data_IF_009987784644
#
_entry.id   IF_009987784644
#
_cell.length_a   1.000
_cell.length_b   1.000
_cell.length_c   1.000
_cell.angle_alpha   90.00
_cell.angle_beta   90.00
_cell.angle_gamma   90.00
#
_symmetry.space_group_name_H-M   'P 1'
#
loop_
_entity.id
_entity.type
_entity.pdbx_description
1 polymer ?
#
# COMPACT_ATOMS: atom_id res chain seq x y z
N UNK A 1 2.98 -44.45 -12.22
CA UNK A 1 2.68 -42.96 -12.92
C UNK A 1 3.31 -42.33 -11.89
N UNK A 2 5.01 -41.13 -11.67
CA UNK A 2 5.01 -39.98 -11.00
C UNK A 2 3.86 -38.85 -11.49
N UNK A 3 3.33 -38.57 -10.09
CA UNK A 3 3.20 -37.46 -10.07
C UNK A 3 4.14 -35.97 -10.71
N UNK A 4 3.15 -35.24 -11.07
CA UNK A 4 4.20 -34.39 -12.31
C UNK A 4 4.55 -33.56 -11.28
N UNK A 5 6.13 -33.47 -11.41
CA UNK A 5 7.21 -32.73 -10.61
C UNK A 5 6.38 -30.85 -10.64
N UNK A 6 6.16 -30.80 -9.34
CA UNK A 6 5.46 -29.12 -9.61
C UNK A 6 6.77 -28.29 -9.94
N UNK A 7 6.54 -27.53 -10.96
CA UNK A 7 7.08 -26.53 -11.72
C UNK A 7 6.85 -25.18 -9.80
N UNK A 8 8.21 -25.10 -9.57
CA UNK A 8 8.22 -23.93 -8.53
C UNK A 8 8.16 -22.55 -9.70
N UNK A 9 7.01 -21.46 -9.26
CA UNK A 9 6.92 -20.41 -9.72
C UNK A 9 8.66 -19.80 -9.22
N UNK A 10 9.35 -19.44 -9.98
CA UNK A 10 10.42 -18.51 -9.86
C UNK A 10 9.75 -17.12 -9.82
N UNK A 11 9.72 -16.58 -9.09
CA UNK A 11 9.24 -14.52 -9.19
C UNK A 11 10.92 -14.27 -9.77
N UNK A 12 10.96 -14.35 -10.29
CA UNK A 12 12.33 -14.10 -11.09
C UNK A 12 12.40 -12.32 -11.96
N UNK A 13 12.05 -11.30 -10.53
CA UNK A 13 12.39 -10.10 -11.08
C UNK A 13 13.57 -9.76 -10.35
N UNK A 14 14.17 -8.98 -11.64
CA UNK A 14 15.66 -8.53 -10.97
C UNK A 14 15.51 -7.40 -9.84
N UNK A 15 14.75 -6.73 -10.48
CA UNK A 15 14.40 -5.55 -9.52
C UNK A 15 12.67 -5.38 -9.27
N UNK A 16 12.40 -4.17 -8.03
CA UNK A 16 10.75 -3.94 -8.21
C UNK A 16 11.16 -2.55 -7.51
N UNK A 17 10.26 -1.58 -8.37
CA UNK A 17 10.00 -0.35 -8.27
C UNK A 17 8.29 0.09 -8.11
N UNK A 18 8.64 0.48 -6.44
CA UNK A 18 6.93 0.78 -5.70
C UNK A 18 6.32 1.80 -5.98
N UNK A 19 5.14 2.27 -6.43
CA UNK A 19 4.75 3.48 -6.51
C UNK A 19 3.34 3.12 -5.56
N UNK A 20 2.96 4.60 -5.17
CA UNK A 20 2.01 4.20 -3.37
C UNK A 20 1.63 5.29 -2.51
N UNK A 21 0.61 4.64 -1.40
CA UNK A 21 0.55 5.89 -0.31
C UNK A 21 1.26 5.40 0.78
N UNK A 22 0.77 5.62 2.00
CA UNK A 22 1.43 4.73 3.21
C UNK A 22 0.82 3.08 3.32
N UNK A 23 0.33 2.69 2.64
CA UNK A 23 0.10 1.41 2.53
C UNK A 23 1.49 0.94 1.98
N UNK A 24 2.18 1.01 1.46
CA UNK A 24 3.36 0.37 0.93
C UNK A 24 4.11 1.61 1.01
N UNK A 25 4.32 2.72 1.79
CA UNK A 25 5.11 3.89 1.99
C UNK A 25 6.89 3.31 3.43
N UNK A 26 7.85 2.83 2.51
CA UNK A 26 9.15 2.78 3.24
C UNK A 26 9.81 3.71 4.22
N UNK A 27 8.90 4.70 4.03
CA UNK A 27 9.85 5.83 4.60
C UNK A 27 9.88 7.36 4.08
N UNK A 28 9.48 7.58 2.75
CA UNK A 28 9.50 9.04 1.82
C UNK A 28 8.95 9.88 2.69
N UNK A 29 7.85 9.80 3.23
CA UNK A 29 7.21 11.13 4.19
C UNK A 29 8.18 11.69 4.85
N UNK A 30 8.64 10.70 5.47
CA UNK A 30 9.66 10.79 6.63
C UNK A 30 10.46 11.30 6.08
N UNK A 31 11.37 10.89 5.33
CA UNK A 31 12.82 11.26 4.40
C UNK A 31 12.34 13.07 4.12
N UNK A 32 11.25 13.53 3.54
CA UNK A 32 11.05 14.58 3.49
C UNK A 32 10.89 15.82 4.20
N UNK A 33 11.20 15.43 5.66
CA UNK A 33 10.53 16.25 6.58
C UNK A 33 9.26 16.49 6.78
N UNK A 34 8.72 15.77 6.33
CA UNK A 34 6.76 16.03 6.27
C UNK A 34 6.37 15.81 7.36
N UNK A 35 6.35 14.47 7.70
CA UNK A 35 5.69 13.97 8.83
C UNK A 35 6.92 12.95 10.12
N UNK A 36 6.92 12.91 11.17
CA UNK A 36 7.22 12.19 11.95
C UNK A 36 6.66 11.22 12.29
N UNK A 37 7.42 9.62 12.27
CA UNK A 37 7.28 8.78 12.91
C UNK A 37 7.49 8.20 14.09
N UNK A 38 7.14 8.36 15.40
CA UNK A 38 7.42 7.83 16.71
C UNK A 38 7.41 6.36 17.17
N UNK A 39 7.53 5.98 18.33
CA UNK A 39 7.61 4.63 18.61
C UNK A 39 5.70 5.26 19.72
N UNK A 40 4.58 3.73 19.10
CA UNK A 40 5.09 2.25 18.81
C UNK A 40 5.48 1.72 17.69
N UNK A 41 5.45 2.90 16.31
CA UNK A 41 5.63 2.05 14.77
C UNK A 41 7.06 1.22 14.77
N UNK A 42 6.56 0.59 13.90
CA UNK A 42 7.99 -0.71 13.72
C UNK A 42 8.54 -1.62 14.91
N UNK A 43 7.94 -2.03 15.77
CA UNK A 43 8.22 -2.36 17.56
C UNK A 43 8.18 -3.75 17.35
N UNK A 44 7.45 -4.25 16.33
CA UNK A 44 7.28 -5.95 16.05
C UNK A 44 8.85 -6.28 15.51
N UNK A 45 8.83 -5.92 13.79
CA UNK A 45 10.00 -6.46 13.24
C UNK A 45 11.64 -5.56 13.44
N UNK A 46 11.15 -4.06 13.21
CA UNK A 46 12.47 -2.99 13.25
C UNK A 46 12.70 -2.81 14.29
N UNK A 47 11.97 -3.15 15.48
CA UNK A 47 12.67 -2.53 16.72
C UNK A 47 12.52 -1.19 16.74
N UNK A 48 11.73 -0.55 16.14
CA UNK A 48 11.56 0.91 16.05
C UNK A 48 11.29 1.79 15.20
N UNK A 49 10.99 2.73 15.15
CA UNK A 49 10.18 3.82 13.39
C UNK A 49 11.39 3.43 12.88
N UNK A 50 10.68 2.86 11.37
CA UNK A 50 11.08 2.13 9.82
C UNK A 50 11.03 3.56 8.89
N UNK A 51 9.93 4.33 9.40
CA UNK A 51 9.20 4.98 8.05
C UNK A 51 8.11 4.46 7.56
N UNK A 52 7.61 3.23 8.26
CA UNK A 52 6.36 2.44 7.84
C UNK A 52 5.28 2.83 8.72
N UNK A 53 4.21 3.08 8.33
CA UNK A 53 2.75 3.14 8.83
C UNK A 53 2.24 2.27 9.30
N UNK A 54 3.09 1.26 10.16
CA UNK A 54 2.33 0.03 10.61
C UNK A 54 3.38 0.02 11.93
N UNK A 55 2.79 -1.40 13.15
CA UNK A 55 3.77 -1.48 14.10
C UNK A 55 4.96 -2.78 13.47
N UNK A 56 5.08 -2.89 12.09
CA UNK A 56 6.40 -3.52 11.93
C UNK A 56 6.15 -3.69 10.22
N UNK A 57 6.28 -4.71 9.59
CA UNK A 57 6.30 -4.75 8.03
C UNK A 57 4.89 -4.68 7.73
N UNK A 58 5.37 -4.17 6.35
CA UNK A 58 4.21 -3.60 5.31
C UNK A 58 3.83 -4.96 4.54
N UNK A 59 2.44 -5.15 3.88
CA UNK A 59 2.15 -5.97 2.39
C UNK A 59 3.40 -5.88 1.44
N UNK A 60 3.97 -4.87 1.33
CA UNK A 60 5.04 -4.60 0.24
C UNK A 60 6.42 -5.77 0.77
N UNK A 61 6.60 -5.51 1.80
CA UNK A 61 7.70 -6.09 3.03
C UNK A 61 7.62 -7.45 2.79
N UNK A 62 6.71 -8.08 3.01
CA UNK A 62 6.62 -9.51 2.97
C UNK A 62 6.41 -10.05 1.53
N UNK A 63 5.93 -9.03 0.49
CA UNK A 63 6.55 -9.68 -0.62
C UNK A 63 7.65 -9.69 -1.36
N UNK A 64 8.44 -8.71 -1.01
CA UNK A 64 9.98 -8.57 -1.00
C UNK A 64 10.76 -9.99 -0.40
N UNK A 65 10.22 -10.26 0.83
CA UNK A 65 10.23 -11.73 1.86
C UNK A 65 9.86 -12.89 0.73
N UNK A 66 8.79 -12.62 -0.06
CA UNK A 66 8.57 -13.81 -0.48
C UNK A 66 9.36 -14.08 -2.38
N UNK A 67 9.97 -13.04 -2.37
CA UNK A 67 10.55 -13.09 -3.68
C UNK A 67 12.08 -13.21 -3.37
N UNK A 68 12.53 -13.00 -2.17
CA UNK A 68 13.95 -13.39 -1.46
C UNK A 68 14.94 -12.37 -2.15
N UNK A 69 13.90 -10.94 -2.12
CA UNK A 69 14.61 -9.58 -1.84
C UNK A 69 14.99 -8.82 -1.06
N UNK A 70 15.72 -7.96 -0.79
CA UNK A 70 15.71 -6.63 0.13
C UNK A 70 14.43 -6.32 0.44
N UNK A 71 14.53 -5.40 1.06
CA UNK A 71 13.43 -4.73 1.68
C UNK A 71 13.48 -3.37 0.72
N UNK A 72 12.50 -2.68 -0.10
CA UNK A 72 12.78 -1.55 -0.49
C UNK A 72 13.51 -0.29 -0.14
N UNK A 73 14.45 0.72 -0.22
CA UNK A 73 14.83 1.87 0.29
C UNK A 73 14.07 2.76 -0.19
N UNK A 74 13.31 3.70 0.62
CA UNK A 74 12.49 5.01 -0.03
C UNK A 74 13.64 5.72 -0.75
N UNK A 75 13.04 6.11 -1.84
CA UNK A 75 13.59 7.05 -2.64
C UNK A 75 14.29 8.25 -2.35
N UNK A 76 13.48 8.70 -0.91
CA UNK A 76 14.09 10.04 -0.76
C UNK A 76 15.10 10.25 0.53
N UNK A 77 15.33 9.04 0.61
CA UNK A 77 16.17 8.74 1.65
C UNK A 77 17.59 9.04 1.65
N UNK A 78 18.16 10.02 1.87
CA UNK A 78 19.92 10.82 1.42
C UNK A 78 20.64 10.10 2.79
N UNK A 79 21.00 10.14 4.18
CA UNK A 79 21.41 9.35 4.27
C UNK A 79 20.92 7.95 5.01
N UNK A 80 22.44 6.95 5.30
CA UNK A 80 22.32 5.67 5.29
C UNK A 80 22.69 5.22 3.99
N UNK A 81 23.08 3.60 3.84
CA UNK A 81 23.44 3.18 2.70
C UNK A 81 22.22 2.57 1.79
N UNK A 82 21.28 3.41 1.59
CA UNK A 82 20.55 3.10 0.50
C UNK A 82 20.85 2.23 -0.93
N UNK A 83 20.61 0.90 -0.46
CA UNK A 83 20.83 -0.20 -1.65
C UNK A 83 19.34 0.06 -2.66
N UNK A 84 20.02 0.43 -3.81
CA UNK A 84 18.69 0.91 -5.07
C UNK A 84 18.94 -0.91 -6.06
N UNK A 85 19.81 -1.38 -5.63
CA UNK A 85 20.40 -2.74 -6.55
C UNK A 85 19.07 -3.64 -7.07
N UNK A 86 18.38 -3.89 -6.52
CA UNK A 86 17.20 -4.20 -6.32
C UNK A 86 15.74 -3.75 -6.43
N UNK A 87 15.54 -2.20 -6.92
CA UNK A 87 14.79 -1.47 -7.26
C UNK A 87 14.76 -0.59 -5.72
N UNK A 88 13.58 0.06 -5.79
CA UNK A 88 13.49 1.44 -5.09
C UNK A 88 12.24 1.81 -4.95
N UNK A 89 11.81 2.77 -4.02
CA UNK A 89 10.06 2.79 -3.45
C UNK A 89 10.07 4.12 -2.95
N UNK A 90 8.91 4.03 -4.24
CA UNK A 90 8.56 5.71 -4.47
C UNK A 90 6.84 6.39 -3.85
N UNK A 91 6.42 5.42 -3.12
CA UNK A 91 5.49 5.42 -2.28
C UNK A 91 5.84 6.64 -1.25
N UNK A 92 4.73 7.06 -1.05
CA UNK A 92 4.85 8.56 0.04
C UNK A 92 3.09 8.38 0.57
N UNK A 93 3.48 8.58 1.87
CA UNK A 93 1.99 8.32 2.94
C UNK A 93 1.03 9.67 2.78
N UNK A 94 -0.11 9.38 2.52
CA UNK A 94 -0.80 10.50 2.23
C UNK A 94 -1.09 10.44 0.23
N UNK A 95 -0.31 10.04 -0.08
CA UNK A 95 -0.28 10.39 -2.02
C UNK A 95 -1.87 9.60 -2.17
N UNK A 96 -2.13 10.93 -3.16
CA UNK A 96 -3.04 10.87 -4.60
C UNK A 96 -2.99 10.49 -6.04
N UNK A 97 -3.20 10.31 -6.51
CA UNK A 97 -3.57 9.81 -7.70
C UNK A 97 -3.67 11.45 -8.64
N UNK A 98 -4.25 12.40 -8.12
CA UNK A 98 -4.77 13.26 -8.66
C UNK A 98 -3.32 13.88 -8.39
N UNK A 99 -3.32 15.37 -9.07
CA UNK A 99 -2.08 16.34 -8.69
C UNK A 99 -2.62 17.11 -7.43
N UNK A 100 -1.21 17.16 -5.94
CA UNK A 100 -1.40 17.96 -5.12
C UNK A 100 -1.79 19.37 -5.34
N UNK A 101 -2.53 19.70 -4.40
CA UNK A 101 -3.22 21.02 -3.94
C UNK A 101 -2.61 21.71 -2.80
N UNK A 102 -2.92 22.81 -2.81
CA UNK A 102 -2.13 23.45 -1.57
C UNK A 102 -2.41 23.20 -0.02
N UNK A 103 -3.70 22.48 -0.13
CA UNK A 103 -4.77 21.81 1.29
C UNK A 103 -4.35 20.21 1.37
N UNK A 104 -3.34 19.41 -0.10
CA UNK A 104 -2.78 17.89 0.14
C UNK A 104 -2.11 17.86 1.11
N UNK A 105 -2.42 16.93 2.28
CA UNK A 105 -1.43 16.21 3.58
C UNK A 105 0.00 15.80 2.53
N UNK A 106 0.07 15.76 1.38
CA UNK A 106 1.35 15.21 0.75
C UNK A 106 1.45 15.71 -0.40
N UNK A 107 2.71 16.00 -0.35
CA UNK A 107 2.93 16.57 -2.33
C UNK A 107 3.14 16.04 -3.48
N UNK A 108 3.87 14.80 -3.26
CA UNK A 108 4.06 13.38 -4.13
C UNK A 108 2.90 12.51 -4.19
N UNK A 109 2.15 13.44 -5.06
CA UNK A 109 1.25 12.60 -6.05
C UNK A 109 1.38 11.72 -6.73
N UNK A 110 0.87 10.84 -7.46
CA UNK A 110 1.09 10.20 -8.49
C UNK A 110 2.14 10.38 -9.56
N UNK A 111 1.94 11.39 -10.47
CA UNK A 111 2.54 11.88 -11.63
C UNK A 111 3.94 11.90 -10.60
N UNK A 112 4.17 12.86 -9.35
CA UNK A 112 5.68 13.11 -8.96
C UNK A 112 6.21 11.93 -8.95
N UNK A 113 5.64 10.80 -8.32
CA UNK A 113 6.48 9.47 -7.79
C UNK A 113 6.98 8.90 -9.45
N UNK A 114 6.06 9.08 -10.70
CA UNK A 114 6.42 8.56 -11.78
C UNK A 114 7.98 9.75 -12.02
N UNK A 115 7.22 10.94 -11.74
CA UNK A 115 8.64 11.90 -12.56
C UNK A 115 9.80 11.94 -11.25
N UNK A 116 9.90 10.65 -10.26
CA UNK A 116 11.07 10.76 -9.03
C UNK A 116 11.67 9.32 -10.23
N UNK A 117 10.56 8.41 -10.46
CA UNK A 117 11.25 7.16 -10.66
C UNK A 117 11.68 7.47 -12.28
N UNK A 118 11.86 8.57 -13.25
CA UNK A 118 12.11 9.06 -14.79
C UNK A 118 13.62 9.25 -14.19
N UNK A 119 13.59 10.28 -13.38
CA UNK A 119 14.42 10.91 -12.72
C UNK A 119 16.08 10.12 -12.14
N UNK A 120 15.26 9.24 -11.75
CA UNK A 120 16.31 7.99 -10.78
C UNK A 120 16.78 7.20 -12.03
N UNK A 121 15.93 6.65 -12.67
CA UNK A 121 16.04 6.05 -13.72
C UNK A 121 17.33 6.50 -14.54
N UNK A 122 17.08 7.89 -15.55
CA UNK A 122 18.05 8.57 -16.28
C UNK A 122 19.43 8.71 -15.00
N UNK A 123 19.23 9.18 -13.85
CA UNK A 123 20.36 8.97 -12.82
C UNK A 123 21.57 8.12 -12.68
N UNK A 124 20.49 6.83 -12.96
CA UNK A 124 21.40 5.39 -12.72
C UNK A 124 22.19 5.05 -13.85
N UNK A 125 21.59 5.25 -15.18
CA UNK A 125 21.99 5.10 -16.38
C UNK A 125 23.21 5.81 -16.68
N UNK A 126 23.28 7.45 -16.60
CA UNK A 126 24.33 8.11 -16.51
C UNK A 126 25.30 7.50 -15.47
N UNK A 127 25.17 7.37 -14.17
CA UNK A 127 26.08 6.65 -13.01
C UNK A 127 26.63 5.61 -13.62
N UNK A 128 25.86 4.88 -14.34
CA UNK A 128 26.86 3.16 -14.59
C UNK A 128 27.78 3.52 -16.21
N UNK A 129 27.21 4.34 -16.64
CA UNK A 129 28.32 4.66 -17.90
C UNK A 129 29.54 5.80 -17.01
N UNK A 130 29.57 6.11 -15.75
CA UNK A 130 30.67 7.16 -15.25
C UNK A 130 31.90 5.35 -14.43
N UNK A 131 31.43 4.57 -14.04
CA UNK A 131 32.28 3.55 -13.11
C UNK A 131 31.37 2.03 -12.90
N UNK A 132 32.26 1.30 -13.03
CA UNK A 132 31.41 -0.35 -12.42
C UNK A 132 31.54 -0.35 -11.03
N UNK A 133 31.66 1.02 -10.48
CA UNK A 133 31.67 0.65 -8.81
C UNK A 133 29.89 1.36 -8.10
N UNK A 134 29.42 1.64 -8.95
CA UNK A 134 28.15 1.88 -8.88
C UNK A 134 27.42 0.37 -9.21
N UNK A 135 27.42 -0.93 -9.80
CA UNK A 135 26.76 -2.02 -9.98
C UNK A 135 26.40 -2.69 -8.94
N UNK A 136 26.99 -2.32 -8.04
CA UNK A 136 26.60 -2.56 -6.57
C UNK A 136 25.40 -1.98 -5.69
N UNK A 137 25.31 -1.08 -5.81
CA UNK A 137 24.35 -0.13 -5.52
C UNK A 137 23.12 -0.07 -6.38
N UNK A 138 23.27 -0.14 -7.72
CA UNK A 138 22.37 0.40 -8.59
C UNK A 138 21.81 -0.57 -9.47
N UNK A 139 20.73 -0.66 -9.94
CA UNK A 139 19.97 -1.47 -10.83
C UNK A 139 20.65 -1.65 -12.15
N UNK A 140 21.22 -2.70 -12.95
CA UNK A 140 21.41 -2.41 -14.06
C UNK A 140 20.41 -1.85 -15.29
N UNK A 141 20.71 -1.76 -15.86
CA UNK A 141 19.79 -1.30 -16.82
C UNK A 141 19.13 -1.75 -17.73
N UNK A 142 19.24 -3.43 -17.67
CA UNK A 142 18.24 -3.68 -18.10
C UNK A 142 17.00 -4.52 -17.15
N UNK A 143 17.54 -4.34 -15.93
CA UNK A 143 16.26 -4.26 -14.79
C UNK A 143 15.77 -3.28 -14.55
N UNK A 144 15.52 -2.12 -15.58
CA UNK A 144 14.48 -1.60 -15.79
C UNK A 144 13.33 -1.81 -16.58
N UNK A 145 13.55 -2.71 -17.76
CA UNK A 145 12.73 -3.53 -18.67
C UNK A 145 12.09 -4.54 -18.09
N UNK A 146 12.79 -5.47 -17.22
CA UNK A 146 12.60 -6.35 -16.29
C UNK A 146 12.52 -6.55 -15.40
N UNK A 147 12.03 -5.58 -14.67
CA UNK A 147 11.38 -5.11 -13.16
C UNK A 147 9.91 -5.40 -13.57
N UNK A 148 9.33 -5.32 -11.88
CA UNK A 148 8.34 -5.45 -11.42
C UNK A 148 7.78 -4.25 -10.71
N UNK A 149 6.80 -3.46 -11.10
CA UNK A 149 5.97 -2.22 -11.04
C UNK A 149 4.72 -2.35 -10.38
N UNK A 150 4.98 -2.14 -9.16
CA UNK A 150 3.96 -1.94 -8.10
C UNK A 150 2.77 -0.95 -8.05
N UNK A 151 1.92 -0.73 -8.07
CA UNK A 151 0.67 0.31 -7.60
C UNK A 151 -0.34 -0.12 -6.22
N UNK A 152 -0.17 0.44 -5.43
CA UNK A 152 -1.12 0.38 -4.48
C UNK A 152 -1.91 2.06 -3.58
N UNK A 153 -2.65 2.95 -5.23
CA UNK A 153 -2.84 4.08 -4.93
C UNK A 153 -4.28 4.24 -5.48
N UNK A 154 -4.77 5.54 -4.59
CA UNK A 154 -6.42 6.01 -5.15
C UNK A 154 -7.15 6.07 -4.08
N UNK A 155 -7.19 5.46 -2.62
CA UNK A 155 -7.40 5.27 -1.21
C UNK A 155 -7.37 6.91 -0.98
N UNK A 156 -6.36 7.32 -0.75
CA UNK A 156 -6.83 9.11 -0.18
C UNK A 156 -7.62 9.97 -1.02
N UNK A 157 -7.47 9.42 -2.75
CA UNK A 157 -8.65 10.70 -3.47
C UNK A 157 -10.07 10.17 -3.00
N UNK A 158 -10.32 9.35 -2.56
CA UNK A 158 -11.30 8.76 -2.33
C UNK A 158 -11.96 9.12 -0.26
N UNK A 159 -10.80 8.65 0.26
CA UNK A 159 -11.21 9.27 1.75
C UNK A 159 -11.06 11.34 1.53
N UNK A 160 -9.78 11.74 1.03
CA UNK A 160 -10.22 12.83 1.04
C UNK A 160 -11.52 13.47 0.50
N UNK A 161 -11.76 12.85 -0.03
CA UNK A 161 -13.27 13.48 -0.89
C UNK A 161 -14.38 13.94 0.01
N UNK A 162 -14.66 12.74 0.60
CA UNK A 162 -15.05 12.61 1.83
C UNK A 162 -16.01 13.70 2.56
N UNK A 163 -14.92 14.55 3.30
CA UNK A 163 -14.25 15.48 3.98
C UNK A 163 -15.15 16.81 3.50
N UNK A 164 -15.15 16.96 1.81
CA UNK A 164 -15.74 18.27 1.51
C UNK A 164 -16.83 17.86 0.14
N UNK A 165 -17.37 16.74 -0.14
CA UNK A 165 -17.62 16.38 -1.57
C UNK A 165 -18.58 15.73 -1.31
N UNK A 166 -19.81 15.89 -2.19
CA UNK A 166 -21.07 14.46 -1.97
C UNK A 166 -20.55 13.56 -2.82
N UNK A 167 -21.69 11.84 -2.17
CA UNK A 167 -20.95 11.04 -3.02
C UNK A 167 -20.91 10.92 -4.72
N UNK A 168 -22.08 11.74 -5.01
CA UNK A 168 -22.36 11.95 -6.59
C UNK A 168 -21.24 12.74 -7.38
N UNK A 169 -20.45 13.64 -6.34
CA UNK A 169 -19.35 14.51 -6.60
C UNK A 169 -17.94 13.31 -6.66
N UNK A 170 -17.96 12.81 -5.42
CA UNK A 170 -16.95 11.50 -5.59
C UNK A 170 -17.33 10.63 -6.55
N UNK A 171 -17.94 10.25 -7.03
CA UNK A 171 -18.24 9.37 -8.13
C UNK A 171 -17.82 9.70 -9.33
N UNK A 172 -18.21 10.77 -9.88
CA UNK A 172 -18.07 11.72 -10.65
C UNK A 172 -16.73 12.04 -10.87
N UNK A 173 -16.12 12.11 -9.90
CA UNK A 173 -14.24 12.34 -10.14
C UNK A 173 -13.57 11.17 -10.43
N UNK A 174 -14.15 9.96 -9.75
CA UNK A 174 -13.23 8.54 -10.27
C UNK A 174 -12.56 8.67 -11.74
N UNK A 175 -13.22 9.08 -13.00
CA UNK A 175 -13.04 8.98 -14.07
C UNK A 175 -11.63 9.61 -14.51
N UNK A 176 -11.41 11.01 -13.84
CA UNK A 176 -10.50 11.52 -13.84
C UNK A 176 -9.14 11.54 -13.63
N UNK A 177 -9.75 10.70 -12.01
CA UNK A 177 -8.55 10.12 -11.62
C UNK A 177 -7.45 9.19 -11.92
N UNK A 178 -8.64 8.54 -12.37
CA UNK A 178 -8.30 6.97 -13.68
C UNK A 178 -7.43 7.38 -14.54
N UNK A 179 -7.75 8.40 -15.00
CA UNK A 179 -7.44 9.45 -16.36
C UNK A 179 -5.89 9.32 -15.99
N UNK A 180 -5.58 9.90 -14.96
CA UNK A 180 -4.23 10.75 -14.52
C UNK A 180 -3.23 9.57 -14.08
N UNK A 181 -3.93 8.23 -13.78
CA UNK A 181 -2.82 7.33 -13.19
C UNK A 181 -2.81 6.43 -14.75
N UNK A 182 -4.13 6.51 -15.72
CA UNK A 182 -3.43 5.98 -16.89
C UNK A 182 -2.50 6.75 -17.42
N UNK A 183 -2.32 7.96 -17.57
CA UNK A 183 -1.21 8.93 -17.89
C UNK A 183 0.33 8.56 -17.45
N UNK A 184 0.27 8.48 -16.13
CA UNK A 184 1.36 7.88 -15.38
C UNK A 184 1.92 6.22 -15.72
N UNK A 185 0.97 5.89 -16.03
CA UNK A 185 1.27 3.89 -16.39
C UNK A 185 2.10 3.98 -17.90
N UNK A 186 1.29 4.97 -18.56
CA UNK A 186 1.88 5.33 -20.35
C UNK A 186 3.09 5.97 -20.03
N UNK A 187 3.35 7.08 -19.17
CA UNK A 187 5.02 7.31 -19.05
C UNK A 187 5.91 6.35 -18.86
N UNK A 188 5.81 5.25 -17.33
CA UNK A 188 6.70 4.29 -16.89
C UNK A 188 6.63 3.29 -18.31
N UNK A 189 5.65 3.18 -19.05
CA UNK A 189 5.77 2.38 -20.27
C UNK A 189 6.42 2.87 -21.46
N UNK A 190 6.20 3.90 -21.82
CA UNK A 190 7.24 4.71 -22.41
C UNK A 190 9.01 4.84 -21.89
N UNK A 191 9.06 4.57 -20.58
CA UNK A 191 10.68 4.24 -20.16
C UNK A 191 10.88 3.22 -19.98
N UNK A 192 10.14 1.95 -20.80
CA UNK A 192 10.53 0.55 -20.80
C UNK A 192 9.74 -0.12 -19.67
N UNK A 193 9.01 -0.02 -19.01
CA UNK A 193 8.32 -0.84 -17.69
C UNK A 193 7.53 -1.88 -19.07
N UNK A 194 7.75 -2.76 -18.30
CA UNK A 194 6.84 -4.29 -18.91
C UNK A 194 5.67 -4.66 -17.68
N UNK A 195 6.20 -4.77 -16.61
CA UNK A 195 5.28 -5.65 -15.79
C UNK A 195 4.63 -4.61 -14.97
N UNK A 196 3.45 -4.85 -14.71
CA UNK A 196 2.72 -3.87 -14.29
C UNK A 196 1.94 -4.64 -12.98
N UNK A 197 1.88 -4.58 -11.77
CA UNK A 197 1.32 -5.37 -10.48
C UNK A 197 0.45 -4.19 -10.06
N UNK A 198 -0.71 -4.02 -10.27
CA UNK A 198 -1.89 -2.85 -9.62
C UNK A 198 -2.79 -3.56 -8.83
N UNK A 199 -2.26 -2.96 -7.62
CA UNK A 199 -3.74 -3.25 -6.59
C UNK A 199 -4.82 -1.75 -6.68
N UNK A 200 -6.05 -2.32 -6.21
CA UNK A 200 -6.94 -1.89 -6.46
C UNK A 200 -7.10 -1.62 -4.69
N UNK A 201 -8.44 -0.74 -4.59
CA UNK A 201 -8.11 0.15 -2.82
C UNK A 201 -9.12 -0.89 -2.40
N UNK A 202 -8.83 -0.66 -0.70
CA UNK A 202 -9.29 -1.71 0.39
C UNK A 202 -10.66 -0.86 0.38
N UNK A 203 -11.59 -1.75 1.66
CA UNK A 203 -12.82 -1.38 2.02
C UNK A 203 -12.28 -0.11 2.82
N UNK A 204 -12.46 1.03 2.02
CA UNK A 204 -12.25 2.28 3.09
C UNK A 204 -13.58 2.81 4.16
N UNK A 205 -14.73 2.50 4.38
CA UNK A 205 -15.58 2.00 5.36
C UNK A 205 -14.99 1.61 6.18
N UNK A 206 -14.37 0.75 6.17
CA UNK A 206 -14.10 -0.39 7.75
C UNK A 206 -12.70 0.63 8.16
N UNK A 207 -12.34 1.22 8.09
CA UNK A 207 -11.47 2.47 8.89
C UNK A 207 -11.72 2.72 9.90
N UNK A 208 -11.23 2.75 11.35
CA UNK A 208 -11.72 2.93 12.76
C UNK A 208 -11.68 4.79 12.33
N UNK A 209 -10.78 4.94 11.90
CA UNK A 209 -10.97 6.53 11.54
C UNK A 209 -12.54 7.19 10.66
N UNK A 210 -12.99 6.64 9.68
CA UNK A 210 -14.05 6.70 8.67
C UNK A 210 -15.50 6.35 9.48
N UNK A 211 -15.40 5.21 10.11
CA UNK A 211 -16.04 4.76 11.32
C UNK A 211 -16.19 5.78 12.24
N UNK A 212 -15.22 6.73 13.03
CA UNK A 212 -15.59 7.47 14.20
C UNK A 212 -15.94 9.01 13.74
N UNK A 213 -15.52 9.20 12.10
CA UNK A 213 -16.31 10.01 11.51
C UNK A 213 -17.51 10.44 10.99
N UNK A 214 -17.85 9.48 10.11
CA UNK A 214 -18.89 9.42 8.91
C UNK A 214 -20.16 8.53 9.49
N UNK A 215 -19.47 7.28 10.45
CA UNK A 215 -20.83 6.64 10.94
C UNK A 215 -21.15 6.91 12.09
N UNK A 216 -21.74 7.90 12.53
CA UNK A 216 -22.67 8.11 13.79
C UNK A 216 -23.56 8.02 13.82
N UNK A 217 -24.38 7.58 12.36
CA UNK A 217 -25.28 7.57 12.31
C UNK A 217 -25.49 5.84 11.75
N UNK A 218 -26.11 5.27 12.67
CA UNK A 218 -25.95 3.59 12.57
C UNK A 218 -27.07 3.23 11.04
N UNK A 219 -28.11 4.07 10.48
CA UNK A 219 -28.24 3.55 9.35
C UNK A 219 -27.30 3.63 8.14
N UNK A 220 -26.32 4.32 8.45
CA UNK A 220 -25.07 4.62 7.28
C UNK A 220 -24.43 3.53 7.21
N UNK A 221 -24.35 2.63 8.36
CA UNK A 221 -23.55 0.95 8.78
C UNK A 221 -23.84 0.22 7.38
N UNK A 222 -22.60 -0.50 7.13
CA UNK A 222 -23.26 -2.32 6.94
C UNK A 222 -23.29 -3.06 8.03
N UNK A 223 -23.69 -4.12 7.63
CA UNK A 223 -23.45 -5.32 8.44
C UNK A 223 -22.02 -5.86 9.45
N UNK A 224 -20.96 -5.03 8.99
CA UNK A 224 -20.02 -5.41 9.46
C UNK A 224 -19.66 -4.07 10.45
N UNK A 225 -20.88 -3.01 10.13
CA UNK A 225 -20.35 -1.42 11.12
C UNK A 225 -19.26 -0.59 10.33
N UNK A 226 -19.20 -1.20 9.10
CA UNK A 226 -18.43 -0.09 8.17
C UNK A 226 -19.04 1.11 7.26
N UNK A 227 -18.71 2.21 7.15
CA UNK A 227 -19.87 3.45 6.08
C UNK A 227 -19.86 2.66 5.19
N UNK A 228 -20.93 2.32 4.83
CA UNK A 228 -21.55 2.11 3.41
C UNK A 228 -21.01 2.82 2.45
N UNK A 229 -20.88 3.57 2.45
CA UNK A 229 -21.28 4.65 1.39
C UNK A 229 -19.82 4.58 0.96
N UNK A 230 -18.41 5.07 1.61
CA UNK A 230 -17.24 5.17 1.53
C UNK A 230 -17.36 3.82 0.87
N UNK A 231 -17.55 2.58 1.19
CA UNK A 231 -17.40 0.98 0.40
C UNK A 231 -17.58 1.28 -0.64
N UNK A 232 -19.19 1.52 -1.22
CA UNK A 232 -19.54 1.96 -2.71
C UNK A 232 -18.98 2.46 -3.29
N UNK A 233 -18.04 3.92 -3.24
CA UNK A 233 -17.24 4.42 -3.66
C UNK A 233 -16.10 3.86 -4.16
N UNK A 234 -15.60 3.11 -2.95
CA UNK A 234 -13.98 2.33 -3.05
C UNK A 234 -14.67 1.01 -4.47
N UNK A 235 -15.76 0.57 -4.08
CA UNK A 235 -15.95 -0.47 -5.49
C UNK A 235 -16.17 -0.03 -6.47
N UNK A 236 -16.74 0.93 -7.03
CA UNK A 236 -17.12 1.92 -8.18
C UNK A 236 -15.43 1.89 -8.63
N UNK A 237 -14.85 2.96 -7.87
CA UNK A 237 -13.47 3.10 -8.35
C UNK A 237 -12.78 2.13 -8.33
N UNK A 238 -12.76 0.60 -7.81
CA UNK A 238 -12.43 -0.51 -8.16
C UNK A 238 -12.78 -1.36 -9.41
N UNK A 239 -13.73 -1.35 -9.82
CA UNK A 239 -14.75 -1.68 -11.03
C UNK A 239 -14.41 -0.95 -12.05
N UNK A 240 -13.91 0.45 -12.25
CA UNK A 240 -13.58 1.37 -13.04
C UNK A 240 -11.44 1.15 -13.89
N UNK A 241 -11.00 0.76 -12.12
CA UNK A 241 -9.79 0.47 -12.35
C UNK A 241 -9.41 -0.77 -13.18
N UNK A 242 -10.10 -1.74 -12.45
CA UNK A 242 -10.51 -3.16 -13.42
C UNK A 242 -10.58 -2.97 -15.03
N UNK A 243 -11.42 -2.08 -15.58
CA UNK A 243 -11.74 -2.13 -16.68
C UNK A 243 -10.63 -1.09 -17.18
N UNK A 244 -9.79 -0.26 -16.84
CA UNK A 244 -9.04 0.26 -17.30
C UNK A 244 -7.74 -0.29 -17.56
N UNK A 245 -7.68 -1.54 -16.33
CA UNK A 245 -6.44 -2.42 -16.52
C UNK A 245 -6.42 -3.35 -17.74
N UNK A 246 -7.98 -3.76 -18.48
CA UNK A 246 -8.30 -4.58 -19.53
C UNK A 246 -7.64 -3.69 -20.61
N UNK A 247 -8.03 -2.48 -20.54
CA UNK A 247 -7.86 -2.09 -21.42
C UNK A 247 -6.49 -1.50 -22.03
N UNK A 248 -5.81 -1.45 -20.67
CA UNK A 248 -4.15 -1.43 -20.87
C UNK A 248 -3.40 -2.86 -21.28
N UNK A 249 -3.88 -4.35 -20.78
CA UNK A 249 -3.77 -4.90 -21.63
C UNK A 249 -4.21 -5.67 -22.72
N UNK A 250 -4.96 -4.69 -23.78
CA UNK A 250 -5.39 -4.53 -25.04
C UNK A 250 -4.30 -3.78 -25.82
N UNK A 251 -4.14 -1.99 -25.12
CA UNK A 251 -3.26 -1.12 -25.73
C UNK A 251 -1.50 -2.10 -25.85
N UNK A 252 -1.01 -2.02 -24.65
CA UNK A 252 0.42 -2.72 -24.45
C UNK A 252 0.67 -4.33 -24.48
N UNK A 253 0.40 -5.19 -26.03
CA UNK A 253 0.54 -6.18 -25.91
C UNK A 253 1.71 -7.03 -25.62
N UNK A 254 2.84 -6.22 -25.43
CA UNK A 254 4.29 -6.96 -25.26
C UNK A 254 4.55 -6.40 -23.67
N UNK A 255 3.57 -6.19 -22.75
CA UNK A 255 3.24 -6.40 -21.21
C UNK A 255 2.61 -7.16 -20.95
N UNK A 256 3.33 -7.57 -19.57
CA UNK A 256 2.65 -7.96 -18.58
C UNK A 256 1.70 -6.92 -17.53
N UNK A 257 0.50 -7.15 -17.51
CA UNK A 257 -0.59 -6.12 -16.33
C UNK A 257 -1.43 -7.25 -15.44
N UNK A 258 -1.10 -7.31 -14.68
CA UNK A 258 -1.75 -8.09 -13.36
C UNK A 258 -2.57 -6.90 -12.33
N UNK A 259 -3.85 -7.02 -12.23
CA UNK A 259 -4.79 -6.71 -11.46
C UNK A 259 -5.04 -7.51 -10.48
N UNK A 260 -5.17 -6.60 -9.01
CA UNK A 260 -5.12 -7.48 -7.93
C UNK A 260 -6.06 -7.22 -7.05
N UNK A 261 -7.15 -7.65 -6.56
CA UNK A 261 -8.68 -7.60 -5.52
C UNK A 261 -7.96 -8.19 -4.28
N UNK A 262 -7.68 -6.75 -3.69
CA UNK A 262 -6.56 -6.89 -2.60
C UNK A 262 -8.07 -6.40 -1.51
N UNK A 263 -9.50 -5.52 -2.33
CA UNK A 263 -10.24 -4.97 -1.83
C UNK A 263 -11.11 -6.36 -1.27
N UNK A 264 -11.54 -7.46 -1.54
CA UNK A 264 -11.89 -8.55 -1.17
C UNK A 264 -11.42 -9.25 -0.26
N UNK A 265 -9.61 -9.52 -0.74
CA UNK A 265 -8.85 -9.68 1.00
C UNK A 265 -9.40 -9.14 1.94
N UNK A 266 -9.06 -8.12 2.15
CA UNK A 266 -9.17 -6.64 3.19
C UNK A 266 -10.76 -7.44 3.83
N UNK A 267 -11.70 -7.28 3.17
CA UNK A 267 -13.14 -7.26 3.21
C UNK A 267 -12.89 -8.87 3.81
N UNK A 268 -12.83 -9.76 3.53
CA UNK A 268 -13.06 -11.26 3.88
C UNK A 268 -11.72 -11.41 5.27
N UNK A 269 -11.01 -10.57 5.64
CA UNK A 269 -9.86 -10.81 6.53
C UNK A 269 -11.48 -9.94 7.79
N UNK A 270 -11.83 -8.88 7.55
CA UNK A 270 -12.60 -8.21 8.11
C UNK A 270 -13.96 -8.59 8.89
N UNK A 271 -14.60 -9.43 7.80
CA UNK A 271 -15.79 -10.20 7.55
C UNK A 271 -15.62 -11.27 8.46
N UNK A 272 -14.23 -12.17 8.19
CA UNK A 272 -14.26 -13.63 9.06
C UNK A 272 -12.95 -13.35 10.33
N UNK A 273 -12.67 -12.13 10.78
CA UNK A 273 -11.33 -12.38 11.68
C UNK A 273 -10.97 -12.95 12.44
N UNK A 274 -12.11 -13.26 13.24
CA UNK A 274 -11.78 -14.42 14.07
C UNK A 274 -11.78 -15.74 13.71
N UNK A 275 -11.60 -16.67 12.35
CA UNK A 275 -11.49 -17.27 11.86
C UNK A 275 -9.49 -17.36 11.56
N UNK A 276 -9.17 -16.61 11.70
CA UNK A 276 -8.19 -16.04 11.31
C UNK A 276 -7.04 -15.56 12.10
N UNK A 277 -7.60 -15.86 13.40
CA UNK A 277 -6.95 -15.77 14.72
C UNK A 277 -7.03 -14.00 15.35
N UNK A 278 -7.62 -13.46 14.52
CA UNK A 278 -8.01 -11.99 15.29
C UNK A 278 -9.34 -11.95 16.16
N UNK A 279 -9.13 -10.83 16.74
CA UNK A 279 -10.25 -10.31 17.42
C UNK A 279 -10.62 -9.28 17.72
N UNK A 280 -10.27 -8.17 16.71
CA UNK A 280 -10.28 -6.84 16.28
C UNK A 280 -10.14 -6.34 14.92
N UNK A 281 -11.50 -6.84 14.46
CA UNK A 281 -11.52 -6.43 13.05
C UNK A 281 -11.48 -4.82 12.10
N UNK A 282 -12.25 -3.72 13.53
CA UNK A 282 -12.04 -2.23 13.11
C UNK A 282 -11.55 -1.75 14.32
N UNK A 283 -11.70 -1.91 15.47
CA UNK A 283 -10.92 -1.52 16.63
C UNK A 283 -8.94 -1.17 16.31
N UNK A 284 -8.52 0.04 16.83
CA UNK A 284 -7.39 0.44 16.68
C UNK A 284 -6.92 -0.22 17.15
N UNK A 285 -5.25 -0.65 17.52
CA UNK A 285 -4.68 -1.53 18.20
C UNK A 285 -4.00 0.02 18.78
N UNK A 286 -3.65 0.51 18.48
CA UNK A 286 -2.84 1.97 18.83
C UNK A 286 -3.41 3.50 18.26
N UNK A 287 -4.07 3.50 19.59
CA UNK A 287 -4.88 4.66 19.57
C UNK A 287 -5.44 5.56 20.87
N UNK A 288 -6.36 5.90 20.87
CA UNK A 288 -6.79 6.80 22.27
C UNK A 288 -8.66 6.99 22.77
N UNK A 289 -9.26 6.27 23.26
CA UNK A 289 -10.56 6.82 23.40
C UNK A 289 -11.36 5.38 23.86
N UNK A 290 -10.47 4.89 23.87
CA UNK A 290 -11.38 3.10 23.77
C UNK A 290 -12.33 2.45 23.01
N UNK A 291 -12.82 1.05 23.12
CA UNK A 291 -14.01 0.71 22.60
C UNK A 291 -14.95 1.33 22.27
N UNK A 292 -15.59 1.16 20.83
CA UNK A 292 -15.86 -0.02 20.11
C UNK A 292 -14.80 0.35 18.63
N UNK A 293 -13.80 1.93 18.96
CA UNK A 293 -13.16 2.06 17.97
C UNK A 293 -11.48 2.98 18.15
N UNK A 294 -11.38 2.76 19.69
CA UNK A 294 -9.99 3.20 20.06
C UNK A 294 -9.19 4.14 18.98
N UNK A 295 -9.96 4.98 18.51
CA UNK A 295 -9.42 5.78 17.76
C UNK A 295 -10.33 7.79 18.20
N UNK A 296 -9.14 8.15 18.29
CA UNK A 296 -9.46 9.46 18.28
C UNK A 296 -8.44 10.86 17.77
N UNK A 297 -9.19 10.97 16.08
CA UNK A 297 -8.31 12.34 15.19
C UNK A 297 -7.16 13.41 16.38
N UNK A 298 -7.59 13.78 17.24
CA UNK A 298 -6.84 14.61 17.95
C UNK A 298 -5.78 14.38 18.62
N UNK A 299 -5.06 13.17 18.62
CA UNK A 299 -4.03 12.46 19.32
C UNK A 299 -3.78 10.86 18.40
N UNK A 300 -2.77 11.24 17.15
CA UNK A 300 -2.19 10.25 16.51
C UNK A 300 -1.14 9.10 17.48
N UNK A 301 -1.07 7.99 16.85
CA UNK A 301 -0.46 6.86 17.83
C UNK A 301 1.25 7.06 18.05
N UNK A 302 1.39 7.14 19.11
CA UNK A 302 1.94 7.32 19.85
C UNK A 302 2.78 9.04 20.23
N UNK A 303 1.29 9.57 20.16
CA UNK A 303 1.44 11.15 20.29
C UNK A 303 0.89 10.92 21.65
N UNK A 304 1.55 12.28 22.66
CA UNK A 304 1.19 12.68 23.81
C UNK A 304 0.25 13.87 23.66
N UNK A 305 -0.58 14.47 24.24
CA UNK A 305 -1.37 15.54 23.87
C UNK A 305 -1.98 16.14 25.39
N UNK A 306 -2.61 17.25 25.47
CA UNK A 306 -3.39 17.97 26.41
C UNK A 306 -4.73 17.95 25.69
N UNK A 307 -5.31 17.46 26.30
CA UNK A 307 -6.71 17.32 25.53
C UNK A 307 -7.80 17.83 26.98
N UNK A 308 -8.52 18.82 27.46
CA UNK A 308 -9.41 19.29 28.00
C UNK A 308 -8.70 19.36 29.58
N UNK A 309 -7.09 20.03 29.83
CA UNK A 309 -6.29 20.20 30.96
C UNK A 309 -5.50 18.69 31.39
N UNK A 310 -6.05 17.33 30.25
CA UNK A 310 -5.90 16.13 30.72
C UNK A 310 -4.87 15.86 29.92
N UNK A 311 -3.38 15.20 30.04
CA UNK A 311 -2.58 14.69 29.74
C UNK A 311 -2.78 13.18 29.32
N UNK A 312 -2.94 12.92 27.92
CA UNK A 312 -3.41 11.74 27.19
C UNK A 312 -2.51 11.07 26.25
N UNK A 313 -2.24 9.85 26.01
CA UNK A 313 -1.26 9.02 24.77
C UNK A 313 -1.83 8.06 24.37
N UNK A 314 -1.81 7.79 23.27
CA UNK A 314 -2.66 6.97 22.22
C UNK A 314 -1.32 5.67 22.35
N UNK A 315 -1.80 4.97 22.88
CA UNK A 315 -0.54 3.32 23.20
C UNK A 315 -1.09 2.65 22.46
N UNK A 316 -0.31 1.55 21.85
CA UNK A 316 -0.40 0.42 21.39
C UNK A 316 -1.25 -0.25 22.35
N UNK A 317 -2.08 -1.35 22.12
CA UNK A 317 -2.49 -2.70 22.36
C UNK A 317 -1.43 -3.76 23.09
N UNK A 318 -1.53 -4.40 24.01
CA UNK A 318 -0.83 -5.14 24.08
C UNK A 318 -0.08 -6.78 23.60
N UNK A 319 -1.10 -6.94 22.34
CA UNK A 319 -1.06 -7.71 21.41
C UNK A 319 -1.35 -7.37 20.01
N UNK A 320 -0.83 -7.18 19.53
CA UNK A 320 -1.23 -6.24 17.84
C UNK A 320 -1.62 -7.55 17.00
N UNK A 321 -1.08 -8.63 17.41
CA UNK A 321 -1.68 -10.28 16.50
C UNK A 321 -2.95 -9.96 16.53
N UNK A 322 -3.46 -9.64 17.60
CA UNK A 322 -5.50 -9.87 17.71
C UNK A 322 -5.66 -9.04 16.80
N UNK A 323 -5.03 -7.51 16.03
CA UNK A 323 -5.85 -6.56 15.64
C UNK A 323 -5.64 -6.70 14.18
N UNK A 324 -6.45 -5.93 13.66
CA UNK A 324 -6.78 -6.08 12.07
C UNK A 324 -5.71 -4.52 11.73
N UNK A 325 -6.43 -3.64 12.03
CA UNK A 325 -6.62 -2.11 12.32
C UNK A 325 -5.20 -1.74 13.37
N UNK A 326 -4.22 -1.01 13.06
CA UNK A 326 -3.00 -0.02 13.75
C UNK A 326 -3.64 0.49 14.85
N UNK A 327 -3.67 2.09 13.71
CA UNK A 327 -3.80 2.97 14.06
C UNK A 327 -4.96 4.21 13.87
N UNK A 328 -6.29 2.89 13.02
CA UNK A 328 -7.68 4.04 12.63
C UNK A 328 -7.31 3.69 11.47
N UNK A 329 -6.75 3.50 10.24
CA UNK A 329 -6.36 4.15 8.90
C UNK A 329 -5.15 2.77 8.48
N UNK A 330 -4.56 2.26 9.55
CA UNK A 330 -3.31 1.66 8.52
C UNK A 330 -3.54 -0.03 9.05
N UNK A 331 -3.00 -0.62 8.68
CA UNK A 331 -3.18 -2.72 9.15
C UNK A 331 -1.95 -2.82 9.84
N UNK A 332 -1.88 -3.64 11.07
CA UNK A 332 -0.70 -4.37 11.89
C UNK A 332 0.12 -5.10 10.80
N UNK A 333 0.61 -5.50 11.29
CA UNK A 333 2.38 -6.62 10.58
C UNK A 333 1.26 -7.80 10.32
N UNK A 334 0.89 -8.02 11.49
CA UNK A 334 -0.32 -9.62 11.21
C UNK A 334 -0.97 -9.59 9.91
N UNK A 335 -2.04 -8.48 10.41
CA UNK A 335 -2.92 -8.34 8.84
C UNK A 335 -2.22 -8.24 7.40
N UNK A 336 -1.16 -7.49 7.26
CA UNK A 336 -0.17 -7.23 6.20
C UNK A 336 -0.10 -8.54 5.98
N UNK A 337 0.84 -9.62 7.06
CA UNK A 337 1.37 -10.69 6.45
C UNK A 337 -0.04 -11.49 5.70
N UNK A 338 -1.18 -11.72 6.57
CA UNK A 338 -2.10 -12.44 6.15
C UNK A 338 -2.81 -11.94 4.87
N UNK A 339 -2.95 -10.81 4.10
CA UNK A 339 -2.76 -9.79 3.44
C UNK A 339 -2.18 -10.08 2.13
N UNK A 340 -0.63 -10.20 2.71
CA UNK A 340 -0.17 -10.99 1.24
C UNK A 340 0.42 -12.42 1.01
N UNK A 341 -0.41 -13.12 2.07
CA UNK A 341 0.03 -14.35 1.90
C UNK A 341 -1.36 -14.68 1.00
N UNK A 342 -2.65 -14.02 1.23
CA UNK A 342 -3.27 -14.27 -0.17
C UNK A 342 -2.98 -13.88 -0.90
N UNK A 343 -2.44 -12.72 -1.32
CA UNK A 343 -1.81 -11.76 -2.42
C UNK A 343 -1.37 -13.05 -3.00
N UNK A 344 -0.43 -13.43 -2.68
CA UNK A 344 0.94 -14.47 -3.29
C UNK A 344 0.05 -16.29 -3.40
N UNK A 345 -1.56 -16.44 -3.39
CA UNK A 345 -1.64 -17.30 -3.97
C UNK A 345 -2.09 -17.50 -5.45
N UNK A 346 -2.47 -16.14 -5.57
CA UNK A 346 -2.80 -15.62 -7.15
C UNK A 346 -4.57 -15.68 -7.52
N UNK A 347 -5.29 -16.35 -6.28
CA UNK A 347 -6.45 -16.31 -6.42
C UNK A 347 -6.94 -15.09 -6.80
N UNK A 348 -6.89 -13.72 -5.97
CA UNK A 348 -7.11 -12.45 -6.80
C UNK A 348 -6.97 -11.90 -7.70
N UNK A 349 -6.25 -12.50 -8.65
CA UNK A 349 -5.17 -11.97 -9.55
C UNK A 349 -6.02 -12.17 -10.91
N UNK A 350 -6.05 -11.36 -12.00
CA UNK A 350 -6.96 -11.64 -13.55
C UNK A 350 -6.40 -12.38 -14.39
N UNK A 351 -5.01 -12.19 -14.56
CA UNK A 351 -4.23 -13.48 -14.98
C UNK A 351 -3.43 -14.80 -13.87
N UNK A 352 -3.63 -15.60 -14.49
CA UNK A 352 -3.31 -16.79 -13.42
C UNK A 352 -1.80 -16.84 -13.71
N UNK A 353 -1.20 -16.46 -12.06
CA UNK A 353 -0.63 -16.55 -11.68
C UNK A 353 -0.87 -17.97 -10.76
N UNK A 354 -2.03 -18.31 -10.99
CA UNK A 354 -3.34 -19.36 -10.07
C UNK A 354 -2.67 -20.82 -10.63
N UNK A 355 -2.05 -20.61 -12.12
CA UNK A 355 -1.75 -21.91 -12.95
C UNK A 355 0.18 -22.51 -12.01
N UNK A 356 0.59 -21.46 -11.29
CA UNK A 356 1.98 -21.20 -11.30
C UNK A 356 2.49 -21.31 -9.86
N UNK A 357 1.83 -21.16 -8.59
CA UNK A 357 1.92 -20.53 -7.55
C UNK A 357 1.92 -22.13 -6.74
N UNK A 358 3.02 -22.48 -6.07
CA UNK A 358 2.82 -23.35 -4.92
C UNK A 358 1.60 -22.90 -3.97
N UNK A 359 0.83 -23.92 -3.43
CA UNK A 359 0.13 -24.12 -2.29
C UNK A 359 1.20 -23.60 -0.92
N UNK A 360 0.88 -22.51 -0.24
CA UNK A 360 1.69 -22.76 1.33
C UNK A 360 2.64 -22.27 1.70
N UNK A 361 3.21 -20.81 1.68
CA UNK A 361 4.31 -21.03 2.67
C UNK A 361 4.10 -21.43 3.61
N UNK A 362 5.60 -22.10 4.10
CA UNK A 362 5.56 -22.30 5.60
C UNK A 362 5.79 -20.91 6.10
N UNK A 363 5.03 -20.72 6.67
CA UNK A 363 5.14 -19.63 7.69
C UNK A 363 6.45 -20.38 8.44
N UNK A 364 7.32 -19.97 8.55
CA UNK A 364 8.15 -20.04 10.11
C UNK A 364 7.52 -18.98 11.02
N UNK A 365 6.85 -19.92 12.39
CA UNK A 365 6.04 -18.69 13.20
C UNK A 365 7.49 -18.75 14.29
#
# INVERSE_FOLDING_TARGET
MFAPMSHSIDFNFPSIFNFGDSNSDTGNLIAAGIETINPPYGQIHFKGPSGRYCDGRLTIDFIMDAFDLPFLSAYLEAVGLPNFRRGCNFAAAGSTINPATPTSVCPFSFGIQVSQFLRFKARVVELLTKSKKFDKYLPAEDYFRKGLYMFDIGQNDLAGAFYSKSYDQIVASIPTSLFEFENGIKRLYDEGARNFWIHNTGPLGCLAQNVAKFGTDPSKLDELGCVAGHNQAAKLFNLQLHALTKKLQAQYADSNITHVDIYTIKSNLIANYSRYGFAQPIMACCGYGGPPLNYDSRVGCGQTKVINNTTVTANSCNDSTEYVNWDGIHYTEAANQYISSEILTGKYSDRPFADKMPFALSLKF
#
